data_IF_767906618237
#
_entry.id   IF_767906618237
#
_cell.length_a   1.000
_cell.length_b   1.000
_cell.length_c   1.000
_cell.angle_alpha   90.00
_cell.angle_beta   90.00
_cell.angle_gamma   90.00
#
_symmetry.space_group_name_H-M   'P 1'
#
loop_
_entity.id
_entity.type
_entity.pdbx_description
1 polymer ?
#
# COMPACT_ATOMS: atom_id res chain seq x y z
N UNK A 1 23.20 48.12 -11.61
CA UNK A 1 21.51 47.84 -10.60
C UNK A 1 21.48 47.42 -11.90
N UNK A 2 21.43 45.43 -11.46
CA UNK A 2 20.73 44.76 -12.14
C UNK A 2 19.31 44.35 -11.78
N UNK A 3 18.21 44.51 -11.92
CA UNK A 3 16.90 43.63 -10.75
C UNK A 3 17.27 42.74 -11.59
N UNK A 4 17.35 41.84 -10.45
CA UNK A 4 17.10 40.51 -10.75
C UNK A 4 15.49 39.65 -10.19
N UNK A 5 14.93 39.62 -11.14
CA UNK A 5 13.58 39.39 -10.94
C UNK A 5 13.27 38.52 -10.37
N UNK A 6 12.77 38.72 -9.22
CA UNK A 6 12.28 38.02 -8.13
C UNK A 6 11.06 36.85 -8.92
N UNK A 7 11.51 35.78 -9.49
CA UNK A 7 11.15 35.07 -10.54
C UNK A 7 9.84 34.50 -9.10
N UNK A 8 8.60 34.10 -9.30
CA UNK A 8 7.31 34.00 -7.77
C UNK A 8 7.49 32.47 -8.08
N UNK A 9 8.57 32.31 -6.63
CA UNK A 9 8.63 31.08 -6.14
C UNK A 9 7.67 30.31 -6.60
N UNK A 10 7.28 29.10 -7.56
CA UNK A 10 5.89 28.80 -7.66
C UNK A 10 5.91 28.06 -6.55
N UNK A 11 4.66 28.18 -5.94
CA UNK A 11 4.24 27.83 -4.42
C UNK A 11 4.19 26.38 -4.75
N UNK A 12 5.19 25.80 -3.90
CA UNK A 12 5.08 24.13 -4.36
C UNK A 12 4.11 23.04 -3.53
N UNK A 13 3.48 22.93 -4.33
CA UNK A 13 2.31 22.24 -3.96
C UNK A 13 3.12 21.11 -2.48
N UNK A 14 1.91 20.94 -1.40
CA UNK A 14 2.65 19.89 -0.63
C UNK A 14 2.43 18.66 -0.93
N UNK A 15 3.33 17.71 -0.50
CA UNK A 15 3.79 16.68 -1.14
C UNK A 15 3.13 15.49 -0.10
N UNK A 16 2.09 15.67 0.31
CA UNK A 16 1.92 14.83 1.18
C UNK A 16 0.65 14.27 0.91
N UNK A 17 -0.03 14.66 0.15
CA UNK A 17 -1.36 13.90 -1.04
C UNK A 17 -0.23 13.00 -1.82
N UNK A 18 0.73 13.31 -2.24
CA UNK A 18 1.08 12.03 -2.90
C UNK A 18 2.15 11.08 -2.30
N UNK A 19 2.47 11.37 -1.12
CA UNK A 19 3.21 10.84 -0.05
C UNK A 19 2.36 9.45 0.13
N UNK A 20 0.84 9.96 0.35
CA UNK A 20 -0.10 9.42 1.05
C UNK A 20 -0.30 8.37 0.37
N UNK A 21 -0.69 8.57 -0.99
CA UNK A 21 -1.25 7.76 -1.81
C UNK A 21 0.16 6.31 -2.04
N UNK A 22 1.11 6.70 -2.20
CA UNK A 22 2.26 5.66 -2.46
C UNK A 22 2.21 4.59 -1.41
N UNK A 23 2.14 5.48 0.21
CA UNK A 23 2.10 4.85 1.53
C UNK A 23 1.35 3.57 1.48
N UNK A 24 0.03 4.73 0.83
CA UNK A 24 -1.25 3.37 0.84
C UNK A 24 -1.09 2.43 0.08
N UNK A 25 -0.97 2.88 -0.81
CA UNK A 25 -0.55 1.13 -2.05
C UNK A 25 0.51 0.30 -1.51
N UNK A 26 1.47 1.08 -0.78
CA UNK A 26 2.49 -0.73 -0.51
C UNK A 26 1.73 -1.05 0.65
N UNK A 27 1.06 -0.41 1.66
CA UNK A 27 -0.21 -1.09 2.54
C UNK A 27 -1.09 -2.35 1.81
N UNK A 28 -1.73 -1.74 0.90
CA UNK A 28 -2.36 -2.57 -0.01
C UNK A 28 -1.90 -3.83 -0.29
N UNK A 29 -0.52 -3.36 -1.26
CA UNK A 29 0.26 -4.82 -1.12
C UNK A 29 0.81 -5.82 -0.30
N UNK A 30 1.24 -5.22 1.09
CA UNK A 30 1.47 -5.93 1.69
C UNK A 30 0.22 -6.32 2.28
N UNK A 31 -1.24 -6.06 2.40
CA UNK A 31 -2.24 -6.62 2.97
C UNK A 31 -2.29 -7.88 1.79
N UNK A 32 -2.04 -8.02 0.60
CA UNK A 32 -2.24 -9.27 -0.27
C UNK A 32 -1.36 -10.43 -0.04
N UNK A 33 -0.18 -9.78 0.17
CA UNK A 33 1.11 -11.00 0.61
C UNK A 33 0.37 -11.61 2.38
N UNK A 34 0.01 -11.05 3.11
CA UNK A 34 -0.84 -11.59 4.09
C UNK A 34 -1.48 -12.48 4.18
N UNK A 35 -2.72 -11.63 2.93
CA UNK A 35 -3.84 -12.32 2.82
C UNK A 35 -3.35 -14.04 2.10
N UNK A 36 -2.61 -13.89 1.54
CA UNK A 36 -1.77 -15.32 0.66
C UNK A 36 -1.48 -16.19 1.50
N UNK A 37 -0.36 -15.72 2.49
CA UNK A 37 -0.04 -16.51 3.61
C UNK A 37 -0.80 -17.22 4.42
N UNK A 38 -1.96 -15.99 5.01
CA UNK A 38 -2.98 -16.91 5.94
C UNK A 38 -3.65 -17.92 5.49
N UNK A 39 -4.15 -17.82 4.22
CA UNK A 39 -5.06 -18.51 3.14
C UNK A 39 -4.46 -19.79 3.02
N UNK A 40 -3.24 -20.17 2.84
CA UNK A 40 -2.52 -21.07 3.05
C UNK A 40 -2.11 -21.52 4.14
N UNK A 41 -2.17 -21.03 5.10
CA UNK A 41 -2.17 -21.71 6.44
C UNK A 41 -3.76 -22.48 7.08
N UNK A 42 -4.80 -21.46 6.36
CA UNK A 42 -5.69 -21.86 7.03
C UNK A 42 -7.03 -22.07 5.48
N UNK A 43 -8.13 -23.25 5.97
CA UNK A 43 -9.33 -23.83 4.66
C UNK A 43 -10.29 -22.50 5.13
N UNK A 44 -10.53 -22.18 6.44
CA UNK A 44 -11.73 -21.77 6.84
C UNK A 44 -11.13 -19.98 6.22
N UNK A 45 -10.15 -19.56 6.47
CA UNK A 45 -9.88 -18.05 6.08
C UNK A 45 -9.78 -18.36 4.56
N UNK A 46 -9.10 -19.54 4.18
CA UNK A 46 -9.12 -19.38 2.08
C UNK A 46 -10.77 -19.57 1.49
N UNK A 47 -11.47 -20.13 2.21
CA UNK A 47 -12.77 -20.08 1.95
C UNK A 47 -13.99 -18.84 1.95
N UNK A 48 -13.31 -18.48 3.32
CA UNK A 48 -14.15 -16.74 3.58
C UNK A 48 -13.74 -15.55 2.44
N UNK A 49 -12.60 -15.94 2.11
CA UNK A 49 -11.53 -15.27 0.37
C UNK A 49 -12.35 -15.53 -1.03
N UNK A 50 -13.55 -16.63 -0.61
CA UNK A 50 -13.58 -17.04 -2.17
C UNK A 50 -15.46 -16.31 -2.51
N UNK A 51 -14.64 -15.12 -2.49
CA UNK A 51 -16.46 -13.75 -3.19
C UNK A 51 -16.81 -13.96 -4.43
N UNK A 52 -15.57 -14.42 -4.91
CA UNK A 52 -15.90 -14.98 -6.75
C UNK A 52 -15.72 -16.63 -6.89
N UNK A 53 -16.74 -17.26 -7.38
CA UNK A 53 -16.33 -18.84 -7.09
C UNK A 53 -15.41 -18.81 -8.32
N UNK A 54 -15.60 -18.70 -9.45
CA UNK A 54 -14.42 -18.51 -10.68
C UNK A 54 -13.12 -18.48 -10.68
N UNK A 55 -12.74 -17.45 -9.32
CA UNK A 55 -11.62 -16.96 -9.03
C UNK A 55 -10.79 -17.33 -8.08
N UNK A 56 -11.67 -18.02 -7.11
CA UNK A 56 -11.75 -18.63 -5.95
C UNK A 56 -11.09 -17.85 -4.90
N UNK A 57 -10.13 -18.13 -3.88
CA UNK A 57 -9.62 -17.20 -3.15
C UNK A 57 -8.80 -16.11 -3.15
N UNK A 58 -8.67 -15.86 -4.49
CA UNK A 58 -8.13 -14.88 -5.17
C UNK A 58 -8.64 -13.88 -5.03
N UNK A 59 -10.01 -13.44 -5.73
CA UNK A 59 -10.71 -12.70 -5.41
C UNK A 59 -10.95 -11.80 -3.67
N UNK A 60 -11.14 -12.67 -3.07
CA UNK A 60 -11.34 -12.02 -0.97
C UNK A 60 -9.32 -11.60 -1.25
N UNK A 61 -8.59 -11.91 -1.41
CA UNK A 61 -7.02 -11.79 -1.29
C UNK A 61 -6.69 -10.94 -1.72
N UNK A 62 -7.11 -9.89 -3.49
CA UNK A 62 -7.33 -8.85 -3.66
C UNK A 62 -7.95 -8.07 -3.02
N UNK A 63 -9.00 -8.44 -3.03
CA UNK A 63 -10.29 -7.13 -2.84
C UNK A 63 -10.14 -6.82 -1.22
N UNK A 64 -9.70 -7.64 -0.25
CA UNK A 64 -9.37 -7.04 1.10
C UNK A 64 -8.00 -6.05 0.73
N UNK A 65 -7.50 -5.72 -0.54
CA UNK A 65 -6.05 -5.49 -0.35
C UNK A 65 -6.72 -4.11 -0.83
N UNK A 66 -7.38 -3.91 -2.07
CA UNK A 66 -8.03 -2.84 -2.78
C UNK A 66 -8.92 -1.79 -1.18
N UNK A 67 -9.33 -2.48 -0.73
CA UNK A 67 -10.28 -1.90 0.20
C UNK A 67 -9.60 -1.35 1.64
N UNK A 68 -8.08 -2.04 1.91
CA UNK A 68 -7.61 -1.51 2.77
C UNK A 68 -6.87 -0.71 2.11
N UNK A 69 -6.28 -0.36 0.84
CA UNK A 69 -5.48 0.38 0.41
C UNK A 69 -6.25 1.86 0.26
N UNK A 70 -7.61 1.66 0.27
CA UNK A 70 -8.95 2.97 0.17
C UNK A 70 -8.67 3.34 1.49
N UNK A 71 -9.07 2.68 2.19
CA UNK A 71 -9.28 2.90 3.25
C UNK A 71 -8.29 3.51 3.90
N UNK A 72 -6.64 3.04 3.98
CA UNK A 72 -5.14 3.93 4.33
C UNK A 72 -4.96 5.18 3.30
N UNK A 73 -5.42 5.46 2.24
CA UNK A 73 -5.49 6.27 1.63
C UNK A 73 -6.49 7.62 1.66
N UNK A 74 -7.72 7.61 2.18
CA UNK A 74 -8.59 8.35 2.77
C UNK A 74 -8.45 9.15 4.19
N UNK A 75 -7.34 7.90 4.53
CA UNK A 75 -7.03 8.56 6.41
C UNK A 75 -6.20 9.17 6.43
N UNK A 76 -4.87 8.63 5.22
CA UNK A 76 -3.22 9.39 5.38
C UNK A 76 -3.60 10.40 4.35
N UNK A 77 -4.63 10.20 3.45
CA UNK A 77 -4.85 11.68 2.42
C UNK A 77 -5.48 12.83 3.05
N UNK A 78 -6.16 12.31 4.12
CA UNK A 78 -6.90 13.73 5.13
C UNK A 78 -6.02 14.44 5.93
N UNK A 79 -4.74 13.17 6.03
CA UNK A 79 -3.75 14.09 7.47
C UNK A 79 -3.17 14.59 6.82
N UNK A 80 -2.38 14.40 5.27
CA UNK A 80 -1.26 14.86 4.89
C UNK A 80 -1.41 15.83 3.51
N UNK A 81 -2.78 15.85 3.14
CA UNK A 81 -2.94 16.91 1.57
C UNK A 81 -2.58 18.12 1.82
N UNK A 82 -2.58 18.54 3.25
CA UNK A 82 -2.38 20.29 3.11
C UNK A 82 -0.75 20.11 3.81
N UNK A 83 -0.02 19.48 4.25
CA UNK A 83 1.55 19.41 4.92
C UNK A 83 2.45 18.69 3.56
N UNK A 84 3.68 19.12 4.21
CA UNK A 84 4.74 18.70 3.33
C UNK A 84 5.45 17.52 4.49
N UNK A 85 5.79 16.31 4.03
CA UNK A 85 5.74 15.29 4.63
C UNK A 85 7.36 14.81 4.82
N UNK A 86 8.32 13.92 5.22
CA UNK A 86 9.30 13.19 5.03
C UNK A 86 9.24 12.02 3.69
N UNK A 87 9.27 12.54 2.70
CA UNK A 87 9.11 12.07 1.71
C UNK A 87 10.45 10.68 1.50
N UNK A 88 11.46 10.83 2.08
CA UNK A 88 12.49 9.61 2.28
C UNK A 88 11.68 8.68 3.17
N UNK A 89 11.32 9.18 4.32
CA UNK A 89 10.77 8.14 5.55
C UNK A 89 9.30 7.22 4.61
N UNK A 90 8.60 8.70 3.55
CA UNK A 90 7.44 7.40 2.92
C UNK A 90 8.10 6.55 2.32
N UNK A 91 8.93 6.76 1.39
CA UNK A 91 9.40 6.10 0.06
C UNK A 91 10.21 4.74 0.74
N UNK A 92 11.13 4.57 1.67
CA UNK A 92 11.76 3.64 2.78
C UNK A 92 10.44 2.59 3.05
N UNK A 93 9.45 3.18 4.20
CA UNK A 93 8.56 2.57 4.24
C UNK A 93 7.95 1.65 2.96
N UNK A 94 7.18 2.00 2.39
CA UNK A 94 6.18 2.01 1.21
C UNK A 94 7.44 0.67 0.14
N UNK A 95 8.73 0.77 0.37
CA UNK A 95 9.60 -0.14 -0.43
C UNK A 95 9.71 -1.34 0.98
N UNK A 96 9.49 -1.06 2.11
CA UNK A 96 9.69 -2.14 3.01
C UNK A 96 8.70 -2.79 2.97
N UNK A 97 7.28 -2.61 2.76
CA UNK A 97 6.16 -2.95 3.08
C UNK A 97 5.91 -3.54 1.74
N UNK A 98 6.43 -2.95 0.42
CA UNK A 98 6.06 -3.74 -0.85
C UNK A 98 7.05 -5.11 -1.14
N UNK A 99 7.80 -5.01 -0.24
CA UNK A 99 8.81 -6.14 -0.61
C UNK A 99 8.46 -7.62 0.66
N UNK A 100 7.95 -6.85 1.49
CA UNK A 100 7.25 -7.99 2.65
C UNK A 100 6.51 -8.27 2.27
N UNK A 101 5.56 -7.65 1.02
CA UNK A 101 4.05 -7.90 0.78
C UNK A 101 4.44 -9.14 -0.24
N UNK A 102 5.51 -8.40 -1.18
CA UNK A 102 5.73 -9.53 -2.33
C UNK A 102 5.94 -10.72 -1.73
N UNK A 103 7.13 -10.82 -0.45
CA UNK A 103 7.89 -11.94 -0.22
C UNK A 103 6.72 -12.69 0.22
N UNK A 104 5.63 -12.50 0.79
CA UNK A 104 4.36 -13.78 1.51
C UNK A 104 4.04 -13.59 0.43
N UNK A 105 4.01 -13.61 -0.76
CA UNK A 105 3.11 -14.40 -1.86
C UNK A 105 4.20 -15.43 -2.63
N UNK A 106 4.92 -15.71 -2.10
CA UNK A 106 6.56 -16.67 -2.92
C UNK A 106 6.01 -18.35 -1.83
N UNK A 107 6.28 -19.22 -3.07
CA UNK A 107 6.28 -20.66 -2.28
C UNK A 107 7.31 -20.77 -0.97
N UNK A 108 8.17 -20.35 -1.10
CA UNK A 108 9.28 -20.90 -0.33
C UNK A 108 8.69 -20.17 1.16
N UNK A 109 7.85 -19.19 0.86
CA UNK A 109 7.40 -18.63 2.70
C UNK A 109 6.25 -19.35 3.28
N UNK A 110 5.33 -19.95 2.40
CA UNK A 110 4.13 -20.14 2.82
C UNK A 110 4.59 -22.01 3.12
N UNK A 111 5.49 -22.71 2.41
CA UNK A 111 6.02 -23.80 2.83
C UNK A 111 6.60 -24.33 4.01
N UNK A 112 7.00 -22.85 4.05
CA UNK A 112 8.21 -22.74 5.93
C UNK A 112 6.75 -23.23 6.69
N UNK A 113 5.47 -22.76 6.67
CA UNK A 113 5.37 -22.68 7.67
C UNK A 113 3.35 -23.37 7.63
N UNK A 114 3.47 -24.07 6.34
CA UNK A 114 2.50 -25.26 6.08
C UNK A 114 3.09 -26.68 6.47
#
# INVERSE_FOLDING_TARGET
MTLREHEPQSGALPNGAAAAAILAAAIGCFIIGLMTLGAEMSEGLANALKWYPPAGPLSGKTGVGVITWLIAWAVLHNLWKDRDVDFRAVRIGAAILLLLGFLLTFPLIFQAFA
#
